data_IF_266277686011
#
_entry.id   IF_266277686011
#
_cell.length_a   1.000
_cell.length_b   1.000
_cell.length_c   1.000
_cell.angle_alpha   90.00
_cell.angle_beta   90.00
_cell.angle_gamma   90.00
#
_symmetry.space_group_name_H-M   'P 1'
#
loop_
_entity.id
_entity.type
_entity.pdbx_description
1 polymer ?
#
# COMPACT_ATOMS: atom_id res chain seq x y z
N UNK A 1 28.30 3.63 -54.75
CA UNK A 1 27.54 2.53 -53.81
C UNK A 1 29.01 2.11 -52.62
N UNK A 2 28.69 3.27 -51.75
CA UNK A 2 29.50 2.14 -50.30
C UNK A 2 28.88 1.55 -49.67
N UNK A 3 29.40 0.58 -49.04
CA UNK A 3 28.80 -0.41 -48.43
C UNK A 3 29.39 0.01 -47.23
N UNK A 4 28.68 0.16 -45.97
CA UNK A 4 29.25 0.20 -44.86
C UNK A 4 28.86 -0.89 -43.72
N UNK A 5 29.74 -1.77 -43.71
CA UNK A 5 29.45 -2.65 -42.36
C UNK A 5 29.97 -2.96 -41.12
N UNK A 6 29.12 -2.89 -40.53
CA UNK A 6 28.95 -2.47 -39.30
C UNK A 6 29.41 -3.94 -38.20
N UNK A 7 30.71 -3.85 -37.77
CA UNK A 7 31.17 -5.17 -36.73
C UNK A 7 30.19 -5.62 -35.60
N UNK A 8 29.64 -6.67 -35.80
CA UNK A 8 28.59 -7.72 -34.90
C UNK A 8 30.31 -7.37 -33.87
N UNK A 9 30.17 -6.90 -32.45
CA UNK A 9 30.31 -7.14 -31.34
C UNK A 9 29.66 -8.69 -30.52
N UNK A 10 29.96 -9.79 -30.92
CA UNK A 10 29.74 -10.56 -29.92
C UNK A 10 30.51 -10.42 -28.57
N UNK A 11 30.65 -9.83 -27.63
CA UNK A 11 30.92 -10.63 -26.83
C UNK A 11 30.41 -11.86 -25.88
N UNK A 12 30.65 -12.75 -26.75
CA UNK A 12 30.92 -14.07 -25.82
C UNK A 12 31.31 -14.17 -24.30
N UNK A 13 30.79 -13.36 -23.24
CA UNK A 13 30.99 -13.68 -21.84
C UNK A 13 31.26 -15.09 -21.29
N UNK A 14 31.90 -15.71 -21.79
CA UNK A 14 32.03 -17.20 -20.44
C UNK A 14 31.97 -16.86 -19.58
N UNK A 15 30.88 -16.97 -18.63
CA UNK A 15 30.45 -16.92 -16.97
C UNK A 15 30.91 -18.40 -16.51
N UNK A 16 31.95 -18.16 -16.26
CA UNK A 16 32.57 -19.53 -15.50
C UNK A 16 31.68 -19.82 -13.74
N UNK A 17 30.31 -20.94 -14.26
CA UNK A 17 29.80 -20.92 -13.06
C UNK A 17 30.35 -21.50 -12.06
N UNK A 18 31.17 -21.21 -11.10
CA UNK A 18 31.55 -21.89 -10.01
C UNK A 18 30.16 -21.81 -9.19
N UNK A 19 29.97 -23.50 -9.39
CA UNK A 19 28.87 -23.68 -8.52
C UNK A 19 29.16 -24.09 -7.03
N UNK A 20 29.27 -23.00 -6.40
CA UNK A 20 28.94 -23.18 -4.93
C UNK A 20 27.64 -24.24 -4.11
N UNK A 21 27.84 -25.29 -4.42
CA UNK A 21 26.63 -25.81 -3.51
C UNK A 21 26.44 -26.12 -2.28
N UNK A 22 26.33 -24.97 -1.85
CA UNK A 22 25.78 -25.00 -0.28
C UNK A 22 24.64 -25.04 -0.24
N UNK A 23 24.32 -26.63 -0.21
CA UNK A 23 23.39 -27.11 0.47
C UNK A 23 23.41 -26.97 1.52
N UNK A 24 23.23 -25.77 2.52
CA UNK A 24 22.69 -25.61 3.82
C UNK A 24 21.23 -25.39 3.77
N UNK A 25 20.65 -26.53 4.68
CA UNK A 25 19.20 -26.81 4.94
C UNK A 25 18.45 -25.69 5.03
N UNK A 26 18.08 -25.12 3.50
CA UNK A 26 16.79 -23.38 3.79
C UNK A 26 15.56 -24.18 4.73
N UNK A 27 15.22 -23.63 5.26
CA UNK A 27 13.68 -24.32 6.13
C UNK A 27 12.71 -23.32 5.08
N UNK A 28 12.35 -23.97 4.30
CA UNK A 28 11.41 -23.03 3.58
C UNK A 28 10.39 -22.14 3.92
N UNK A 29 10.00 -22.39 5.27
CA UNK A 29 9.12 -20.54 5.70
C UNK A 29 10.12 -19.66 6.82
N UNK A 30 11.39 -19.51 6.59
CA UNK A 30 12.62 -19.17 6.97
C UNK A 30 12.69 -17.40 6.75
N UNK A 31 11.44 -16.45 7.48
CA UNK A 31 12.19 -14.91 6.84
C UNK A 31 13.70 -14.43 6.50
N UNK A 32 13.69 -13.96 5.55
CA UNK A 32 15.34 -13.34 4.94
C UNK A 32 15.31 -12.05 5.65
N UNK A 33 14.23 -11.13 5.44
CA UNK A 33 14.78 -9.99 5.76
C UNK A 33 12.97 -9.49 6.16
N UNK A 34 13.51 -8.05 6.25
CA UNK A 34 12.08 -7.08 6.36
C UNK A 34 12.15 -6.16 6.01
N UNK A 35 11.35 -5.41 5.22
CA UNK A 35 11.31 -4.23 4.32
C UNK A 35 10.35 -3.25 5.17
N UNK A 36 10.94 -1.97 5.76
CA UNK A 36 10.41 -0.93 6.52
C UNK A 36 10.19 0.44 5.62
N UNK A 37 8.81 0.78 5.37
CA UNK A 37 8.81 2.16 4.30
C UNK A 37 7.79 2.98 4.74
N UNK A 38 7.99 3.98 3.91
CA UNK A 38 7.24 5.53 4.12
C UNK A 38 6.22 5.97 2.88
N UNK A 39 5.03 5.46 2.84
CA UNK A 39 4.35 6.23 1.81
C UNK A 39 4.70 7.70 1.51
N UNK A 40 4.88 8.33 0.77
CA UNK A 40 5.16 9.86 -0.03
C UNK A 40 4.16 10.51 -0.43
N UNK A 41 3.25 9.67 -1.48
CA UNK A 41 2.27 10.58 -2.03
C UNK A 41 1.43 11.30 -1.24
N UNK A 42 0.80 10.89 -0.46
CA UNK A 42 0.18 11.45 0.92
C UNK A 42 0.62 12.91 1.45
N UNK A 43 1.52 12.71 1.91
CA UNK A 43 1.94 14.14 2.37
C UNK A 43 2.59 14.81 1.11
N UNK A 44 2.63 14.18 -0.02
CA UNK A 44 3.15 15.64 -1.02
C UNK A 44 1.39 16.00 -1.89
N UNK A 45 0.75 15.25 -1.91
CA UNK A 45 -0.74 16.10 -2.49
C UNK A 45 -1.14 17.04 -1.32
N UNK A 46 -0.80 16.29 -0.25
CA UNK A 46 -1.19 17.48 0.95
C UNK A 46 -0.90 19.13 0.43
N UNK A 47 0.19 19.20 0.38
CA UNK A 47 0.96 20.79 0.00
C UNK A 47 -0.42 21.01 -1.17
N UNK A 48 -0.81 20.37 -2.09
CA UNK A 48 -1.58 20.94 -3.44
C UNK A 48 -3.32 20.77 -3.12
N UNK A 49 -3.80 20.14 -1.89
CA UNK A 49 -4.63 20.34 -1.27
C UNK A 49 -4.50 19.36 0.21
N UNK A 50 -5.23 20.72 1.11
CA UNK A 50 -4.62 20.84 2.17
C UNK A 50 -6.11 20.32 3.20
N UNK A 51 -7.06 19.94 2.01
CA UNK A 51 -8.10 19.04 3.30
C UNK A 51 -7.86 17.56 3.46
N UNK A 52 -6.77 17.09 2.80
CA UNK A 52 -6.85 15.67 2.98
C UNK A 52 -5.55 15.02 3.56
N UNK A 53 -4.83 15.24 4.78
CA UNK A 53 -3.65 14.61 5.21
C UNK A 53 -3.67 13.29 5.37
N UNK A 54 -2.51 12.10 4.94
CA UNK A 54 -2.53 11.01 5.22
C UNK A 54 -0.86 10.69 5.29
N UNK A 55 -0.80 9.55 6.51
CA UNK A 55 0.83 9.48 6.84
C UNK A 55 0.45 7.78 7.13
N UNK A 56 1.52 6.94 5.86
CA UNK A 56 1.33 5.46 6.11
C UNK A 56 2.54 5.02 6.13
N UNK A 57 3.13 4.08 7.05
CA UNK A 57 3.93 3.31 7.21
C UNK A 57 3.84 2.12 6.54
N UNK A 58 4.81 1.29 6.15
CA UNK A 58 4.56 -0.09 5.69
C UNK A 58 5.63 -1.22 6.28
N UNK A 59 5.70 -2.72 6.88
CA UNK A 59 6.63 -3.59 7.35
C UNK A 59 5.83 -4.40 6.74
N UNK A 60 6.93 -5.04 5.85
CA UNK A 60 6.52 -6.06 4.59
C UNK A 60 7.88 -7.40 5.20
N UNK A 61 7.38 -8.33 5.79
CA UNK A 61 8.24 -9.51 6.16
C UNK A 61 8.65 -10.67 4.95
N UNK A 62 9.72 -10.92 4.35
CA UNK A 62 10.05 -11.58 3.39
C UNK A 62 10.11 -13.11 3.73
N UNK A 63 9.43 -14.15 2.97
CA UNK A 63 9.36 -15.42 3.60
C UNK A 63 9.62 -16.19 1.60
N UNK A 64 10.69 -15.58 0.92
CA UNK A 64 10.98 -16.09 -0.49
C UNK A 64 10.19 -15.52 -1.12
N UNK A 65 8.90 -16.70 -1.73
CA UNK A 65 8.03 -15.76 -2.57
C UNK A 65 6.59 -15.20 -2.24
N UNK A 66 6.82 -15.42 -0.43
CA UNK A 66 5.78 -14.74 0.14
C UNK A 66 6.14 -13.60 1.18
N UNK A 67 5.32 -12.34 0.91
CA UNK A 67 5.45 -11.90 1.82
C UNK A 67 4.37 -11.65 3.28
N UNK A 68 4.38 -11.19 4.23
CA UNK A 68 3.36 -10.99 5.08
C UNK A 68 3.74 -9.35 5.37
N UNK A 69 2.31 -8.21 5.09
CA UNK A 69 2.69 -7.41 5.06
C UNK A 69 1.44 -6.54 5.96
N UNK A 70 2.05 -5.38 6.70
CA UNK A 70 1.32 -4.79 7.82
C UNK A 70 1.62 -3.51 7.66
N UNK A 71 0.57 -2.60 7.44
CA UNK A 71 0.15 -1.03 7.20
C UNK A 71 -0.29 -0.40 8.19
N UNK A 72 0.10 0.64 8.48
CA UNK A 72 -0.34 1.56 9.62
C UNK A 72 -0.61 2.61 9.28
N UNK A 73 -1.60 3.54 8.82
CA UNK A 73 -2.03 5.12 8.70
C UNK A 73 -2.87 5.63 9.71
N UNK A 74 -2.26 7.53 9.63
CA UNK A 74 -3.34 8.53 9.95
C UNK A 74 -3.50 9.21 8.86
N UNK A 75 -4.63 9.28 8.93
CA UNK A 75 -5.77 10.62 8.07
C UNK A 75 -6.67 11.45 8.55
N UNK A 76 -6.61 12.88 8.43
CA UNK A 76 -6.95 14.00 8.45
C UNK A 76 -7.73 13.97 7.29
N UNK A 77 -9.25 14.18 7.34
CA UNK A 77 -10.10 14.97 5.99
C UNK A 77 -10.98 15.92 6.74
N UNK A 78 -10.67 17.13 6.27
CA UNK A 78 -11.59 18.58 6.49
C UNK A 78 -12.39 18.95 4.84
N UNK A 79 -13.47 18.76 5.41
CA UNK A 79 -14.13 19.17 3.90
C UNK A 79 -15.19 20.60 4.87
N UNK A 80 -15.78 21.98 4.07
CA UNK A 80 -16.79 22.55 3.92
C UNK A 80 -17.98 22.82 2.70
N UNK A 81 -18.81 22.09 2.84
CA UNK A 81 -19.81 22.22 1.74
C UNK A 81 -20.83 23.05 2.42
N UNK A 82 -21.44 24.18 2.02
CA UNK A 82 -22.13 25.13 1.89
C UNK A 82 -21.72 25.92 3.92
N UNK A 83 -22.72 25.44 4.09
CA UNK A 83 -22.88 26.13 5.69
C UNK A 83 -22.71 25.07 6.49
N UNK A 84 -22.36 23.98 6.45
CA UNK A 84 -21.74 22.12 7.15
C UNK A 84 -20.26 22.27 6.84
N UNK A 85 -19.64 22.53 8.10
CA UNK A 85 -18.14 21.86 8.13
C UNK A 85 -18.13 20.38 8.84
N UNK A 86 -17.85 19.68 7.43
CA UNK A 86 -16.53 18.31 8.38
C UNK A 86 -15.55 17.98 8.53
N UNK A 87 -15.31 17.47 9.90
CA UNK A 87 -14.20 17.23 10.36
C UNK A 87 -13.66 15.71 10.63
N UNK A 88 -12.92 15.02 9.96
CA UNK A 88 -12.57 13.53 10.06
C UNK A 88 -10.90 13.39 10.81
N UNK A 89 -10.96 12.42 11.94
CA UNK A 89 -9.89 12.49 11.84
C UNK A 89 -9.38 10.97 12.40
N UNK A 90 -8.48 9.90 12.02
CA UNK A 90 -8.39 8.89 12.62
C UNK A 90 -7.29 8.05 12.22
N UNK A 91 -7.00 6.44 12.50
CA UNK A 91 -5.71 5.76 12.57
C UNK A 91 -6.67 4.41 11.67
N UNK A 92 -6.07 4.25 11.23
CA UNK A 92 -5.93 2.33 10.23
C UNK A 92 -4.90 1.52 9.97
N UNK A 93 -5.62 0.75 10.23
CA UNK A 93 -4.32 -0.66 9.89
C UNK A 93 -4.70 -1.65 9.06
N UNK A 94 -3.93 -2.34 8.49
CA UNK A 94 -3.66 -3.69 6.88
C UNK A 94 -3.28 -4.57 7.35
N UNK A 95 -3.47 -5.41 7.21
CA UNK A 95 -2.49 -6.58 7.34
C UNK A 95 -2.61 -7.91 6.16
N UNK A 96 -2.14 -8.33 5.55
CA UNK A 96 -2.45 -9.58 4.74
C UNK A 96 -1.22 -10.51 3.43
N UNK A 97 -1.19 -11.19 3.33
CA UNK A 97 -0.17 -12.06 2.76
C UNK A 97 -0.16 -10.96 1.01
N UNK A 98 1.14 -11.45 0.50
CA UNK A 98 1.58 -10.55 -0.58
C UNK A 98 2.49 -12.29 -1.94
N UNK A 99 2.09 -12.36 -2.31
CA UNK A 99 2.79 -13.33 -3.27
C UNK A 99 3.66 -12.54 -4.24
N UNK A 100 5.13 -12.88 -4.39
CA UNK A 100 5.67 -11.63 -5.66
C UNK A 100 6.42 -13.01 -6.48
N UNK A 101 5.73 -12.47 -7.93
CA UNK A 101 6.35 -13.20 -9.04
C UNK A 101 7.52 -12.90 -9.51
N UNK A 102 7.87 -11.96 -9.16
CA UNK A 102 9.89 -11.99 -9.24
C UNK A 102 10.00 -12.47 -7.99
N UNK A 103 10.04 -13.42 -7.44
CA UNK A 103 10.93 -13.92 -6.07
C UNK A 103 12.65 -14.53 -6.35
N UNK A 104 12.66 -14.76 -7.80
CA UNK A 104 14.03 -15.38 -8.38
C UNK A 104 14.98 -13.86 -8.75
N UNK A 105 14.69 -12.64 -8.56
CA UNK A 105 15.37 -11.62 -9.09
C UNK A 105 16.17 -11.49 -8.31
N UNK A 106 17.36 -11.27 -8.66
CA UNK A 106 18.91 -11.02 -8.24
C UNK A 106 18.77 -9.55 -7.62
N UNK A 107 17.62 -8.83 -8.10
CA UNK A 107 17.93 -7.35 -7.60
C UNK A 107 16.86 -7.24 -6.50
N UNK A 108 16.12 -8.65 -6.16
CA UNK A 108 15.05 -8.37 -5.27
C UNK A 108 13.60 -7.62 -5.47
N UNK A 109 13.34 -7.25 -6.96
CA UNK A 109 12.79 -6.55 -7.75
C UNK A 109 11.61 -7.46 -7.11
N UNK A 110 10.34 -7.00 -6.71
CA UNK A 110 8.86 -7.04 -6.65
C UNK A 110 8.10 -7.15 -7.61
N UNK A 111 7.08 -7.69 -8.45
CA UNK A 111 5.99 -7.59 -9.14
C UNK A 111 4.78 -8.71 -7.94
N UNK A 112 3.92 -8.32 -7.57
CA UNK A 112 2.99 -9.07 -6.11
C UNK A 112 1.50 -8.36 -6.65
N UNK A 113 0.75 -9.58 -5.68
CA UNK A 113 -0.18 -9.50 -5.51
C UNK A 113 -0.71 -9.95 -4.15
N UNK A 114 -1.60 -8.99 -3.48
CA UNK A 114 -1.98 -9.22 -2.08
C UNK A 114 -3.57 -9.14 -1.75
N UNK A 115 -3.67 -9.68 -0.72
CA UNK A 115 -4.98 -9.64 -0.10
C UNK A 115 -4.74 -9.02 1.09
N UNK A 116 -5.65 -7.45 1.78
CA UNK A 116 -5.00 -6.79 3.06
C UNK A 116 -6.69 -7.35 3.76
N UNK A 117 -6.89 -7.45 5.00
CA UNK A 117 -7.80 -6.83 5.73
C UNK A 117 -7.55 -6.01 6.18
N UNK A 118 -8.50 -4.88 6.73
CA UNK A 118 -8.33 -3.43 7.11
C UNK A 118 -9.27 -3.07 8.33
N UNK A 119 -8.81 -2.16 8.79
CA UNK A 119 -10.08 -1.52 10.05
C UNK A 119 -9.23 -0.06 10.11
N UNK A 120 -10.63 0.53 10.75
CA UNK A 120 -10.14 1.89 11.23
C UNK A 120 -11.07 2.05 12.44
N UNK A 121 -10.45 2.98 13.19
CA UNK A 121 -10.96 3.62 14.28
C UNK A 121 -11.17 5.29 14.03
N UNK A 122 -11.78 5.90 14.19
CA UNK A 122 -11.91 7.56 13.74
C UNK A 122 -12.81 8.53 14.07
N UNK A 123 -13.06 9.84 14.53
CA UNK A 123 -13.62 10.16 15.21
C UNK A 123 -14.35 11.20 13.69
N UNK A 124 -15.87 11.53 13.79
CA UNK A 124 -16.27 12.28 13.15
C UNK A 124 -17.09 13.49 13.29
N UNK A 125 -17.06 14.90 12.72
CA UNK A 125 -17.09 15.79 13.79
C UNK A 125 -18.33 16.80 12.47
N UNK A 126 -19.40 17.23 12.61
CA UNK A 126 -19.81 17.95 12.11
C UNK A 126 -20.89 18.91 12.64
N UNK A 127 -20.82 20.24 11.68
CA UNK A 127 -21.51 21.85 12.43
C UNK A 127 -21.89 22.52 11.43
N UNK A 128 -22.98 22.80 11.49
CA UNK A 128 -23.67 23.75 10.75
C UNK A 128 -25.04 24.05 10.58
N UNK A 129 -25.62 23.91 9.47
CA UNK A 129 -27.06 24.26 8.96
C UNK A 129 -26.99 23.57 7.96
N UNK A 130 -28.45 22.66 7.74
CA UNK A 130 -28.57 22.12 6.42
C UNK A 130 -29.95 22.98 6.26
N UNK A 131 -29.87 23.36 5.01
CA UNK A 131 -31.46 24.14 4.45
C UNK A 131 -32.22 22.97 3.72
N UNK A 132 -33.47 22.87 4.40
CA UNK A 132 -34.59 21.46 4.08
C UNK A 132 -35.50 22.69 3.58
N UNK A 133 -36.05 22.33 2.67
CA UNK A 133 -37.27 23.13 1.84
C UNK A 133 -38.41 23.30 2.87
N UNK A 134 -38.96 22.34 3.67
CA UNK A 134 -40.44 22.94 4.01
C UNK A 134 -39.97 23.26 5.88
N UNK A 135 -38.81 23.18 6.35
CA UNK A 135 -38.11 23.63 7.94
C UNK A 135 -37.23 24.97 7.79
N UNK A 136 -36.52 25.04 6.73
CA UNK A 136 -35.78 26.14 7.23
C UNK A 136 -34.30 25.94 7.05
N UNK A 137 -33.75 26.75 7.62
CA UNK A 137 -32.46 26.36 8.37
C UNK A 137 -32.50 25.20 10.07
N UNK A 138 -31.71 23.99 9.59
CA UNK A 138 -31.77 23.06 10.34
C UNK A 138 -30.04 23.01 11.04
N UNK A 139 -30.10 23.23 12.16
CA UNK A 139 -28.55 22.94 12.81
C UNK A 139 -28.24 21.70 12.68
N UNK A 140 -27.34 21.22 12.48
CA UNK A 140 -26.51 20.18 12.91
C UNK A 140 -25.25 19.95 13.49
N UNK A 141 -25.15 19.05 14.34
CA UNK A 141 -24.06 18.99 15.63
C UNK A 141 -24.09 17.48 15.32
N UNK A 142 -22.83 16.62 15.14
CA UNK A 142 -22.39 15.35 15.66
C UNK A 142 -21.31 15.42 16.08
N UNK A 143 -20.62 14.41 17.28
CA UNK A 143 -19.39 14.42 17.32
C UNK A 143 -19.57 12.29 17.64
N UNK A 144 -19.17 11.92 17.10
CA UNK A 144 -19.71 10.39 17.16
C UNK A 144 -17.81 9.93 16.91
N UNK A 145 -17.60 8.65 17.60
CA UNK A 145 -16.59 7.84 17.37
C UNK A 145 -17.15 6.35 16.36
N UNK A 146 -16.16 6.53 15.67
CA UNK A 146 -16.81 5.08 14.50
C UNK A 146 -15.82 3.96 14.29
N UNK A 147 -16.21 2.95 13.90
CA UNK A 147 -15.45 1.77 13.54
C UNK A 147 -15.69 1.03 12.46
N UNK A 148 -15.04 1.09 11.41
CA UNK A 148 -15.09 0.34 10.33
C UNK A 148 -13.96 -0.56 9.80
N UNK A 149 -14.13 -2.08 9.08
CA UNK A 149 -13.40 -2.67 8.33
C UNK A 149 -14.04 -2.97 7.09
N UNK A 150 -12.89 -3.25 6.14
CA UNK A 150 -12.75 -3.57 5.03
C UNK A 150 -11.67 -4.60 4.07
N UNK A 151 -12.07 -5.30 3.07
CA UNK A 151 -11.11 -5.63 2.43
C UNK A 151 -10.46 -5.26 1.64
N UNK A 152 -8.93 -5.76 0.81
CA UNK A 152 -8.19 -4.85 -0.13
C UNK A 152 -7.37 -6.39 -1.05
N UNK A 153 -7.61 -5.74 -2.39
CA UNK A 153 -6.93 -6.79 -3.18
C UNK A 153 -5.83 -5.19 -3.20
N UNK A 154 -4.65 -6.04 -4.16
CA UNK A 154 -3.20 -5.32 -4.01
C UNK A 154 -2.46 -5.89 -5.51
N UNK A 155 -2.45 -4.98 -6.04
CA UNK A 155 -1.33 -5.25 -7.30
C UNK A 155 -0.24 -4.40 -6.83
N UNK A 156 1.15 -4.56 -6.99
CA UNK A 156 2.17 -3.64 -6.51
C UNK A 156 3.47 -4.04 -7.94
N UNK A 157 4.47 -2.46 -7.89
CA UNK A 157 5.76 -3.17 -8.19
C UNK A 157 6.75 -2.65 -7.41
N UNK A 158 7.52 -2.75 -6.99
CA UNK A 158 8.65 -2.35 -6.11
C UNK A 158 10.43 -2.80 -6.57
N UNK A 159 11.18 -1.72 -7.12
CA UNK A 159 12.43 -1.95 -7.56
C UNK A 159 13.19 -1.95 -6.45
N UNK A 160 14.40 -2.00 -6.62
CA UNK A 160 15.43 -1.55 -6.07
C UNK A 160 16.58 -0.43 -6.73
N UNK A 161 16.80 0.59 -5.72
CA UNK A 161 17.54 1.44 -6.47
C UNK A 161 18.71 2.20 -5.79
N UNK A 162 18.95 1.70 -4.55
CA UNK A 162 21.04 1.57 -4.39
C UNK A 162 20.43 0.73 -3.21
N UNK A 163 21.52 -0.03 -3.36
CA UNK A 163 21.80 -1.06 -2.16
C UNK A 163 20.55 -1.83 -1.58
N UNK A 164 20.41 -1.01 -0.27
CA UNK A 164 19.13 -1.58 0.81
C UNK A 164 17.59 -0.57 0.47
N UNK A 165 17.76 0.07 -0.74
CA UNK A 165 16.85 1.23 -0.49
C UNK A 165 15.67 0.56 -1.77
N UNK A 166 14.30 0.55 -1.73
CA UNK A 166 13.71 0.15 -2.21
C UNK A 166 12.52 1.23 -2.75
N UNK A 167 11.59 1.66 -4.25
CA UNK A 167 10.68 2.48 -4.01
C UNK A 167 9.75 1.53 -5.27
N UNK A 168 8.72 1.71 -4.92
CA UNK A 168 7.31 0.95 -5.51
C UNK A 168 6.15 1.73 -5.55
N UNK A 169 4.97 1.05 -6.06
CA UNK A 169 3.69 2.03 -6.11
C UNK A 169 2.54 0.24 -5.73
N UNK A 170 1.74 0.77 -5.17
CA UNK A 170 0.80 -0.49 -5.25
C UNK A 170 -0.56 0.23 -5.51
N UNK A 171 -1.06 -0.39 -6.14
CA UNK A 171 -2.58 -0.26 -6.65
C UNK A 171 -3.61 -0.80 -5.77
N UNK A 172 -4.94 -0.87 -5.28
CA UNK A 172 -5.26 -0.93 -4.17
C UNK A 172 -7.12 -0.96 -4.87
N UNK A 173 -7.59 -2.13 -4.51
CA UNK A 173 -9.27 -2.34 -4.69
C UNK A 173 -9.57 -2.48 -3.19
N UNK A 174 -10.66 -1.74 -2.81
CA UNK A 174 -11.05 -1.83 -1.37
C UNK A 174 -12.50 -2.43 -1.87
N UNK A 175 -13.27 -3.45 -0.64
CA UNK A 175 -14.28 -3.75 -1.32
C UNK A 175 -15.15 -4.07 0.35
N UNK A 176 -16.33 -4.79 0.40
CA UNK A 176 -16.85 -5.22 1.34
C UNK A 176 -16.69 -4.07 2.49
N UNK A 177 -17.18 -3.00 2.70
CA UNK A 177 -16.69 -2.47 4.13
C UNK A 177 -18.43 -2.25 4.41
N UNK A 178 -17.72 -2.64 6.06
CA UNK A 178 -18.72 -2.72 6.76
C UNK A 178 -18.16 -1.32 8.02
N UNK A 179 -19.27 -1.09 8.62
CA UNK A 179 -19.03 0.37 9.57
C UNK A 179 -20.00 -0.20 10.76
N UNK A 180 -19.32 -0.05 11.91
CA UNK A 180 -20.44 0.04 13.45
C UNK A 180 -19.98 2.20 13.18
N UNK A 181 -21.77 2.02 13.36
CA UNK A 181 -22.06 3.52 14.08
C UNK A 181 -22.90 3.67 14.84
N UNK A 182 -22.42 4.16 16.26
CA UNK A 182 -23.43 4.14 17.16
C UNK A 182 -24.78 4.54 16.48
N UNK A 183 -25.71 4.34 17.52
CA UNK A 183 -27.38 4.68 17.37
C UNK A 183 -27.55 6.07 17.20
N UNK A 184 -26.90 6.73 15.73
CA UNK A 184 -27.12 7.97 15.50
C UNK A 184 -27.75 7.82 13.79
N UNK A 185 -28.55 8.87 13.49
CA UNK A 185 -29.38 8.35 12.21
C UNK A 185 -27.91 9.18 10.74
N UNK A 186 -27.16 9.15 11.12
CA UNK A 186 -26.08 9.67 9.83
C UNK A 186 -24.94 8.68 10.14
N UNK A 187 -25.06 8.47 8.55
CA UNK A 187 -23.71 7.27 8.33
C UNK A 187 -22.39 8.30 8.24
N UNK A 188 -21.41 7.80 8.48
CA UNK A 188 -19.95 8.19 8.07
C UNK A 188 -20.02 8.55 6.63
N UNK A 189 -19.43 10.26 6.59
CA UNK A 189 -18.77 10.63 5.12
C UNK A 189 -17.73 9.87 4.73
N UNK A 190 -16.37 9.64 5.50
CA UNK A 190 -15.32 9.48 4.79
C UNK A 190 -14.83 8.58 5.59
N UNK A 191 -14.07 7.66 5.86
CA UNK A 191 -13.36 6.61 6.77
C UNK A 191 -11.93 6.49 6.02
N UNK A 192 -11.17 6.85 7.29
CA UNK A 192 -9.09 6.81 7.17
C UNK A 192 -8.88 5.38 6.21
N UNK A 193 -8.29 5.25 5.36
CA UNK A 193 -7.70 4.76 4.61
C UNK A 193 -8.22 3.68 3.53
N UNK A 194 -10.00 4.31 3.69
CA UNK A 194 -10.63 3.69 2.67
C UNK A 194 -11.51 4.62 1.78
N UNK A 195 -11.52 6.05 2.14
CA UNK A 195 -11.89 7.08 1.33
C UNK A 195 -13.54 7.08 1.27
N UNK A 196 -14.31 7.84 0.50
CA UNK A 196 -16.00 8.24 0.62
C UNK A 196 -16.53 6.86 1.38
N UNK A 197 -17.61 7.03 2.22
CA UNK A 197 -18.20 6.01 2.79
C UNK A 197 -19.39 5.92 1.78
N UNK A 198 -19.98 6.64 0.83
CA UNK A 198 -21.11 6.28 0.18
C UNK A 198 -20.69 4.86 -1.18
N UNK A 199 -19.55 5.08 -0.96
CA UNK A 199 -18.75 3.93 -2.40
C UNK A 199 -18.83 2.49 -1.71
N UNK A 200 -19.20 1.41 -2.29
CA UNK A 200 -19.09 0.20 -1.89
C UNK A 200 -17.72 -0.30 -2.15
N UNK A 201 -17.46 0.12 -3.31
CA UNK A 201 -15.97 -0.11 -3.70
C UNK A 201 -14.86 1.30 -4.30
N UNK A 202 -14.01 1.27 -4.08
CA UNK A 202 -12.60 1.83 -3.93
C UNK A 202 -11.49 1.90 -4.54
N UNK A 203 -11.00 2.74 -5.43
CA UNK A 203 -9.34 2.51 -5.86
C UNK A 203 -8.29 3.34 -5.50
N UNK A 204 -7.41 2.61 -4.52
CA UNK A 204 -6.20 3.72 -4.24
C UNK A 204 -4.69 3.29 -5.20
N UNK A 205 -4.09 4.48 -4.75
CA UNK A 205 -2.90 4.33 -5.59
C UNK A 205 -1.95 4.88 -4.45
N UNK A 206 -0.49 3.99 -4.09
CA UNK A 206 0.29 4.82 -3.09
C UNK A 206 1.53 4.84 -4.00
N UNK A 207 2.70 5.42 -3.39
CA UNK A 207 4.14 5.10 -4.09
C UNK A 207 4.46 5.63 -2.53
N UNK A 208 5.83 4.20 -2.32
CA UNK A 208 6.23 4.24 -1.17
C UNK A 208 8.17 4.32 -1.45
N UNK A 209 8.65 4.35 -0.73
CA UNK A 209 10.42 4.84 -0.33
C UNK A 209 10.18 3.59 0.83
N UNK A 210 10.85 2.88 0.72
CA UNK A 210 11.34 1.42 1.56
C UNK A 210 13.15 1.24 1.69
N UNK A 211 13.48 0.97 3.08
CA UNK A 211 14.79 -0.03 3.33
C UNK A 211 14.18 -1.11 3.73
N UNK A 212 15.09 -2.17 3.05
CA UNK A 212 14.95 -3.67 3.82
C UNK A 212 16.21 -4.14 4.96
N UNK A 213 15.87 -4.60 5.59
CA UNK A 213 16.56 -4.90 6.49
C UNK A 213 17.45 -6.23 6.11
N UNK A 214 18.08 -7.28 5.56
CA UNK A 214 18.17 -8.79 5.29
C UNK A 214 19.07 -9.08 6.60
N UNK A 215 18.85 -10.31 7.12
CA UNK A 215 19.51 -11.03 8.17
C UNK A 215 20.18 -12.72 7.60
N UNK A 216 19.57 -12.43 6.57
CA UNK A 216 19.44 -14.20 6.13
C UNK A 216 19.54 -13.79 4.60
N UNK A 217 20.88 -14.29 3.70
CA UNK A 217 20.73 -14.74 2.21
C UNK A 217 19.68 -15.32 1.69
N UNK A 218 18.96 -14.54 0.93
CA UNK A 218 18.65 -15.35 0.19
C UNK A 218 19.07 -16.44 -1.02
N UNK A 219 18.28 -17.81 -1.11
CA UNK A 219 19.14 -18.88 -1.88
C UNK A 219 19.29 -18.57 -3.36
N UNK A 220 20.32 -18.36 -4.18
CA UNK A 220 20.30 -18.27 -5.65
C UNK A 220 19.71 -19.29 -6.30
N UNK A 221 18.89 -20.04 -7.04
CA UNK A 221 17.96 -20.63 -7.68
C UNK A 221 18.76 -20.71 -8.92
N UNK A 222 19.54 -21.03 -9.52
CA UNK A 222 20.26 -21.63 -10.98
C UNK A 222 18.77 -21.50 -11.34
N UNK A 223 19.10 -20.83 -13.14
CA UNK A 223 18.10 -20.97 -13.64
C UNK A 223 18.01 -22.53 -14.36
N UNK A 224 17.10 -23.84 -14.34
CA UNK A 224 17.23 -24.69 -14.92
C UNK A 224 16.91 -24.57 -15.75
N UNK A 225 17.65 -24.93 -16.94
CA UNK A 225 17.70 -24.71 -18.60
C UNK A 225 17.07 -25.65 -18.65
N UNK A 226 15.32 -25.56 -19.46
CA UNK A 226 14.49 -26.08 -20.52
C UNK A 226 15.13 -26.53 -21.51
N UNK A 227 16.07 -27.77 -21.85
CA UNK A 227 15.60 -28.85 -23.02
C UNK A 227 14.76 -28.47 -23.74
#
# INVERSE_FOLDING_TARGET
MISLALPAFSQENEYTIVMDTVTTGYKKWSPTGVRLGIEVLGPVLHFFDDRNLNYEFTAEVDFDKYYLVTEVGFQQFQEVNGNVGYDMGGTYLRIGPEVNFLHRDRQLNNFSFGLRYAWATYDEVAIGDVKEPNWGAVPVSFDVNNRSWWLEMTTGVKVRLVKNIFTGYILRFRFLRRSTVPDVPFTSYYVPGYGLADRNNTWGFRYYIMYRIQWNKKPVRAKQKRD
#
